data_IF_164999569206
#
_entry.id   IF_164999569206
#
_cell.length_a   1.000
_cell.length_b   1.000
_cell.length_c   1.000
_cell.angle_alpha   90.00
_cell.angle_beta   90.00
_cell.angle_gamma   90.00
#
_symmetry.space_group_name_H-M   'P 1'
#
loop_
_entity.id
_entity.type
_entity.pdbx_description
1 polymer ?
#
# COMPACT_ATOMS: atom_id res chain seq x y z
N UNK A 1 -11.28 -1.96 29.27
CA UNK A 1 -10.63 -0.71 28.56
C UNK A 1 -10.62 0.58 29.36
N UNK A 2 -9.79 1.33 29.77
CA UNK A 2 -10.03 2.92 30.42
C UNK A 2 -10.09 3.68 29.28
N UNK A 3 -10.85 4.76 29.40
CA UNK A 3 -11.11 6.27 28.77
C UNK A 3 -9.86 6.41 28.05
N UNK A 4 -8.49 6.34 28.33
CA UNK A 4 -7.46 6.93 27.66
C UNK A 4 -7.28 5.70 27.03
N UNK A 5 -7.09 4.37 27.05
CA UNK A 5 -7.19 3.26 26.44
C UNK A 5 -7.87 3.27 25.00
N UNK A 6 -9.07 3.75 25.08
CA UNK A 6 -10.10 3.83 23.85
C UNK A 6 -9.74 4.77 23.00
N UNK A 7 -9.07 6.45 23.62
CA UNK A 7 -9.07 6.98 22.62
C UNK A 7 -7.32 6.93 22.21
N UNK A 8 -6.47 5.82 22.55
CA UNK A 8 -5.22 5.53 21.79
C UNK A 8 -5.56 4.62 20.73
N UNK A 9 -6.47 3.99 21.16
CA UNK A 9 -6.99 2.91 20.06
C UNK A 9 -7.50 3.78 18.50
N UNK A 10 -8.37 4.64 18.73
CA UNK A 10 -8.81 5.07 18.15
C UNK A 10 -7.79 6.41 17.31
N UNK A 11 -6.98 6.49 18.13
CA UNK A 11 -6.05 7.78 17.08
C UNK A 11 -5.08 6.96 16.86
N UNK A 12 -4.81 5.41 16.81
CA UNK A 12 -4.30 4.37 16.22
C UNK A 12 -4.66 3.65 15.21
N UNK A 13 -6.09 3.62 14.96
CA UNK A 13 -7.17 3.15 13.72
C UNK A 13 -6.73 4.80 12.99
N UNK A 14 -7.19 5.74 12.96
CA UNK A 14 -7.10 7.37 12.64
C UNK A 14 -5.37 7.09 11.58
N UNK A 15 -4.40 7.03 12.45
CA UNK A 15 -3.03 6.81 11.97
C UNK A 15 -2.68 5.84 11.27
N UNK A 16 -3.13 4.70 10.90
CA UNK A 16 -3.03 3.49 9.97
C UNK A 16 -3.83 4.16 8.64
N UNK A 17 -5.06 4.48 8.92
CA UNK A 17 -5.93 4.76 7.94
C UNK A 17 -5.20 5.95 7.24
N UNK A 18 -4.65 6.58 7.94
CA UNK A 18 -3.78 7.61 7.14
C UNK A 18 -2.58 7.36 6.35
N UNK A 19 -1.67 6.35 7.01
CA UNK A 19 -0.65 5.74 6.80
C UNK A 19 -1.27 4.85 5.47
N UNK A 20 -2.06 4.55 4.51
CA UNK A 20 -2.56 3.47 3.94
C UNK A 20 -2.83 4.68 2.76
N UNK A 21 -3.58 5.57 3.01
CA UNK A 21 -4.00 6.72 2.19
C UNK A 21 -2.97 7.71 1.55
N UNK A 22 -1.86 7.38 2.54
CA UNK A 22 -0.61 8.56 2.35
C UNK A 22 0.32 7.28 1.44
N UNK A 23 0.28 6.28 1.35
CA UNK A 23 0.42 5.12 0.22
C UNK A 23 0.28 5.52 -1.07
N UNK A 24 -0.71 5.47 -1.19
CA UNK A 24 -1.58 5.88 -2.57
C UNK A 24 -1.55 7.32 -2.90
N UNK A 25 -1.33 8.69 -2.07
CA UNK A 25 -1.39 9.45 -2.41
C UNK A 25 0.60 9.88 -2.84
N UNK A 26 1.36 9.01 -2.20
CA UNK A 26 2.53 9.03 -2.81
C UNK A 26 3.02 9.16 -3.97
N UNK A 27 2.14 7.49 -4.20
CA UNK A 27 2.25 6.63 -5.80
C UNK A 27 1.92 8.05 -7.08
N UNK A 28 0.53 8.58 -6.43
CA UNK A 28 -0.01 9.24 -7.46
C UNK A 28 0.66 10.80 -7.85
N UNK A 29 1.49 11.13 -7.34
CA UNK A 29 2.30 12.21 -7.21
C UNK A 29 3.69 11.90 -7.42
N UNK A 30 3.88 10.57 -7.93
CA UNK A 30 5.33 10.60 -8.00
C UNK A 30 6.26 10.19 -6.93
N UNK A 31 5.77 10.09 -5.96
CA UNK A 31 6.97 10.53 -4.28
C UNK A 31 7.53 9.39 -4.00
N UNK A 32 8.60 8.46 -4.69
CA UNK A 32 8.91 7.48 -4.82
C UNK A 32 9.45 7.46 -2.89
N UNK A 33 10.11 8.09 -2.74
CA UNK A 33 11.08 8.58 -1.67
C UNK A 33 9.93 8.74 -0.16
N UNK A 34 8.69 8.84 -0.64
CA UNK A 34 8.04 9.94 0.60
C UNK A 34 7.12 8.06 0.63
N UNK A 35 7.31 7.35 -0.25
CA UNK A 35 6.14 6.12 -0.51
C UNK A 35 7.18 5.03 0.63
N UNK A 36 8.61 5.10 0.20
CA UNK A 36 9.16 4.45 0.83
C UNK A 36 9.28 4.43 2.76
N UNK A 37 9.49 5.96 3.12
CA UNK A 37 9.84 6.13 3.87
C UNK A 37 8.19 5.63 4.64
N UNK A 38 7.23 5.45 4.47
CA UNK A 38 6.17 4.59 5.36
C UNK A 38 5.95 3.33 5.99
N UNK A 39 7.61 2.76 5.33
CA UNK A 39 8.17 1.24 5.65
C UNK A 39 9.37 1.06 6.95
N UNK A 40 8.86 0.18 7.24
CA UNK A 40 10.10 0.01 8.44
C UNK A 40 11.76 -0.64 7.82
N UNK A 41 12.68 -0.33 8.17
CA UNK A 41 13.76 -0.44 7.25
C UNK A 41 13.86 -1.81 7.07
N UNK A 42 13.14 -3.15 8.02
CA UNK A 42 13.84 -4.39 7.79
C UNK A 42 12.31 -4.92 7.05
N UNK A 43 11.44 -4.02 6.41
CA UNK A 43 9.95 -4.14 5.80
C UNK A 43 10.01 -5.52 4.83
N UNK A 44 9.15 -6.21 4.77
CA UNK A 44 8.49 -7.46 3.33
C UNK A 44 7.57 -6.37 2.63
N UNK A 45 7.47 -6.43 1.30
CA UNK A 45 7.21 -6.28 0.45
C UNK A 45 6.95 -7.41 -0.20
N UNK A 46 5.68 -7.86 -1.03
CA UNK A 46 5.22 -9.27 -1.58
C UNK A 46 4.34 -8.35 -2.27
N UNK A 47 4.45 -9.12 -4.06
CA UNK A 47 3.37 -8.82 -4.91
C UNK A 47 3.12 -10.14 -5.96
N UNK A 48 1.74 -10.37 -5.42
CA UNK A 48 0.82 -11.52 -5.98
C UNK A 48 0.12 -11.41 -7.42
N UNK A 49 1.21 -11.41 -8.79
CA UNK A 49 -0.19 -11.34 -9.70
C UNK A 49 -0.89 -12.57 -10.14
N UNK A 50 -0.54 -13.53 -9.27
CA UNK A 50 -1.91 -14.66 -9.36
C UNK A 50 -2.18 -14.39 -7.71
N UNK A 51 -3.22 -14.14 -7.49
CA UNK A 51 -3.95 -13.96 -5.89
C UNK A 51 -4.20 -15.15 -5.48
N UNK A 52 -4.26 -16.31 -5.92
CA UNK A 52 -4.37 -17.56 -5.76
C UNK A 52 -2.92 -18.71 -5.55
N UNK A 53 -2.00 -18.20 -6.33
CA UNK A 53 -0.32 -18.51 -5.79
C UNK A 53 -0.39 -18.32 -4.38
N UNK A 54 0.82 -19.45 -3.79
CA UNK A 54 1.51 -19.44 -2.42
C UNK A 54 2.52 -19.03 -2.63
N UNK A 55 3.28 -18.44 -4.13
CA UNK A 55 4.46 -18.14 -3.89
C UNK A 55 4.03 -17.00 -4.84
N UNK A 56 5.09 -15.61 -3.55
CA UNK A 56 4.86 -14.17 -4.52
C UNK A 56 5.13 -14.16 -5.96
N UNK A 57 4.67 -13.49 -6.89
CA UNK A 57 6.01 -12.45 -8.13
C UNK A 57 7.23 -11.98 -8.08
N UNK A 58 7.51 -11.36 -6.74
CA UNK A 58 8.28 -9.97 -6.17
C UNK A 58 8.41 -10.26 -4.92
N UNK A 59 9.33 -10.26 -4.27
CA UNK A 59 9.42 -10.25 -3.17
C UNK A 59 10.94 -9.33 -2.92
N UNK A 60 10.91 -7.99 -1.95
CA UNK A 60 11.53 -7.14 -1.21
C UNK A 60 11.81 -7.02 0.35
N UNK A 61 13.02 -7.35 0.90
CA UNK A 61 13.07 -7.42 1.97
C UNK A 61 13.64 -6.53 3.09
N UNK A 62 13.89 -5.16 1.89
CA UNK A 62 13.83 -3.68 2.93
C UNK A 62 13.41 -2.48 2.22
N UNK A 63 13.83 -1.61 3.03
CA UNK A 63 13.01 -0.53 2.60
C UNK A 63 13.90 0.50 1.52
N UNK A 64 15.32 0.22 1.36
CA UNK A 64 16.16 0.92 0.42
C UNK A 64 15.86 0.59 -0.90
N UNK A 65 15.59 -0.65 -0.90
CA UNK A 65 14.90 -1.92 -2.05
C UNK A 65 14.06 -1.59 -2.78
N UNK A 66 13.00 -1.04 -2.70
CA UNK A 66 11.66 -0.50 -2.68
C UNK A 66 11.65 0.39 -3.61
N UNK A 67 12.52 1.41 -3.84
CA UNK A 67 12.06 2.72 -4.87
C UNK A 67 12.21 2.22 -6.23
N UNK A 68 12.77 1.00 -6.79
CA UNK A 68 12.11 0.54 -8.30
C UNK A 68 11.11 0.62 -8.25
N UNK A 69 10.38 -0.40 -7.50
CA UNK A 69 9.04 -0.38 -7.31
C UNK A 69 7.90 0.76 -7.61
N UNK A 70 8.84 1.19 -6.74
CA UNK A 70 7.12 2.50 -6.39
C UNK A 70 7.86 3.30 -8.17
N UNK A 71 9.26 4.02 -7.83
CA UNK A 71 9.67 4.57 -9.25
C UNK A 71 9.21 4.12 -10.61
N UNK A 72 8.83 2.67 -10.66
CA UNK A 72 8.30 2.09 -11.80
C UNK A 72 6.83 2.99 -12.11
N UNK A 73 6.07 3.74 -11.18
CA UNK A 73 5.17 4.71 -11.57
C UNK A 73 4.93 5.78 -12.83
N UNK A 74 6.46 5.88 -12.72
CA UNK A 74 6.58 6.89 -13.84
C UNK A 74 6.69 6.86 -15.40
N UNK A 75 6.37 5.02 -15.51
CA UNK A 75 6.04 4.56 -16.78
C UNK A 75 4.68 4.85 -17.82
N UNK A 76 4.12 5.50 -16.56
CA UNK A 76 1.95 6.08 -16.69
C UNK A 76 2.79 7.55 -16.85
N UNK A 77 1.85 7.85 -17.96
CA UNK A 77 1.18 9.64 -18.25
C UNK A 77 0.58 10.44 -16.86
N UNK A 78 -0.27 9.21 -16.13
CA UNK A 78 -1.25 9.41 -14.57
C UNK A 78 -1.22 8.08 -14.23
N UNK A 79 -1.40 8.70 -12.68
CA UNK A 79 -2.01 7.20 -11.94
C UNK A 79 -2.99 7.93 -10.98
N UNK A 80 -4.01 7.20 -10.47
CA UNK A 80 -5.02 7.02 -9.70
C UNK A 80 -5.27 6.40 -8.40
N UNK A 81 -5.34 5.91 -7.41
CA UNK A 81 -5.05 4.68 -6.53
C UNK A 81 -6.24 5.33 -5.62
N UNK A 82 -7.81 4.76 -5.50
CA UNK A 82 -8.48 4.63 -4.68
C UNK A 82 -9.07 3.62 -4.20
N UNK A 83 -8.10 3.71 -2.51
CA UNK A 83 -8.76 2.90 -1.81
C UNK A 83 -10.15 3.22 -0.98
N UNK A 84 -10.83 1.54 -0.70
CA UNK A 84 -11.65 1.36 -0.80
C UNK A 84 -12.27 0.74 1.06
N UNK A 85 -12.83 -0.34 0.97
CA UNK A 85 -12.93 -1.08 2.45
C UNK A 85 -11.85 -1.02 2.88
N UNK A 86 -11.25 -0.87 4.22
CA UNK A 86 -10.07 -0.73 5.62
C UNK A 86 -10.82 -1.57 6.53
N UNK A 87 -9.67 -2.71 7.17
CA UNK A 87 -10.17 -3.37 8.46
C UNK A 87 -8.95 -3.46 8.85
N UNK A 88 -8.82 -3.44 10.37
CA UNK A 88 -7.57 -3.09 11.12
C UNK A 88 -7.75 -3.78 12.64
N UNK A 89 -7.06 -4.67 12.98
CA UNK A 89 -7.13 -5.16 14.61
C UNK A 89 -5.79 -4.66 14.66
N UNK A 90 -5.65 -3.95 16.00
CA UNK A 90 -4.65 -3.56 16.61
C UNK A 90 -4.37 -4.52 17.43
N UNK A 91 -2.84 -4.71 18.15
CA UNK A 91 -2.43 -5.44 19.48
C UNK A 91 -1.18 -4.83 19.90
N UNK A 92 -1.46 -3.90 20.64
CA UNK A 92 -0.36 -2.76 21.27
C UNK A 92 -0.19 -2.07 20.26
N UNK A 93 1.23 -1.94 19.99
CA UNK A 93 2.32 -1.62 18.77
C UNK A 93 2.26 -2.39 17.99
N UNK A 94 1.53 -3.43 17.54
CA UNK A 94 0.97 -3.96 16.44
C UNK A 94 -0.09 -4.22 15.74
N UNK A 95 -0.50 -3.94 14.76
CA UNK A 95 -1.56 -4.38 13.75
C UNK A 95 -1.39 -4.90 12.58
N UNK A 96 -2.86 -5.56 12.22
CA UNK A 96 -2.82 -6.35 10.76
C UNK A 96 -3.97 -5.39 10.02
N UNK A 97 -4.12 -5.65 8.63
CA UNK A 97 -5.22 -5.30 8.02
C UNK A 97 -5.37 -5.31 6.77
N UNK A 98 -6.10 -5.48 6.04
CA UNK A 98 -7.08 -5.55 4.90
C UNK A 98 -7.65 -4.20 4.37
N UNK A 99 -6.76 -4.33 2.76
CA UNK A 99 -7.39 -2.70 2.34
C UNK A 99 -7.55 -3.39 0.89
N UNK A 100 -8.83 -2.71 0.01
CA UNK A 100 -9.04 -2.66 -0.82
C UNK A 100 -8.38 -1.41 -2.10
N UNK A 101 -8.18 -1.49 -2.84
CA UNK A 101 -7.85 -0.81 -3.48
C UNK A 101 -7.86 -0.78 -5.48
N UNK A 102 -8.64 0.26 -5.70
CA UNK A 102 -8.39 0.38 -7.41
C UNK A 102 -7.53 1.11 -8.00
N UNK A 103 -6.08 0.57 -8.72
CA UNK A 103 -5.15 1.22 -9.08
C UNK A 103 -5.44 1.68 -10.83
N UNK A 104 -5.78 3.17 -11.20
CA UNK A 104 -5.85 3.49 -12.39
C UNK A 104 -4.21 4.32 -13.08
N UNK A 105 -3.70 3.61 -14.14
CA UNK A 105 -2.78 3.64 -14.64
C UNK A 105 -3.52 4.23 -16.26
N UNK A 106 -2.94 5.43 -16.56
CA UNK A 106 -3.39 6.22 -18.26
C UNK A 106 -1.90 5.99 -18.52
N UNK A 107 -1.87 5.62 -19.61
CA UNK A 107 -0.66 5.83 -20.82
C UNK A 107 -1.75 6.37 -21.86
N UNK A 108 -0.51 7.38 -22.52
CA UNK A 108 -1.21 8.26 -24.38
C UNK A 108 -0.05 7.90 -25.10
N UNK A 109 -0.81 7.00 -26.23
CA UNK A 109 0.08 6.41 -27.24
C UNK A 109 -0.51 6.43 -28.18
N UNK A 110 -0.16 6.99 -29.41
CA UNK A 110 -0.42 7.46 -30.92
C UNK A 110 -1.75 6.52 -31.48
N UNK A 111 -2.52 7.65 -31.23
CA UNK A 111 -4.04 6.95 -32.10
C UNK A 111 -4.71 6.99 -30.46
N UNK A 112 -4.71 7.42 -29.43
CA UNK A 112 -5.61 7.68 -28.38
C UNK A 112 -5.18 6.95 -26.85
N UNK A 113 -5.56 6.74 -25.53
CA UNK A 113 -5.00 6.43 -24.62
C UNK A 113 -5.66 5.24 -24.16
N UNK A 114 -4.80 4.78 -23.60
CA UNK A 114 -4.58 3.17 -22.90
C UNK A 114 -4.79 2.91 -21.20
N UNK A 115 -5.72 3.11 -20.47
CA UNK A 115 -6.45 2.83 -19.36
C UNK A 115 -6.34 1.69 -18.78
N UNK A 116 -5.66 1.00 -17.82
CA UNK A 116 -5.68 -0.08 -16.97
C UNK A 116 -6.14 0.36 -15.78
N UNK A 117 -6.50 -0.76 -15.23
CA UNK A 117 -7.52 -0.40 -13.84
C UNK A 117 -7.08 -2.04 -12.98
N UNK A 118 -6.59 -1.90 -12.11
CA UNK A 118 -6.11 -3.03 -11.32
C UNK A 118 -6.68 -3.00 -9.83
N UNK A 119 -7.60 -4.25 -9.58
CA UNK A 119 -8.22 -4.01 -8.11
C UNK A 119 -7.04 -4.74 -7.71
N UNK A 120 -6.96 -4.04 -6.39
CA UNK A 120 -6.11 -4.47 -5.47
C UNK A 120 -6.58 -4.93 -3.83
N UNK A 121 -5.85 -6.12 -3.44
CA UNK A 121 -6.26 -5.98 -1.86
C UNK A 121 -4.84 -6.11 -1.12
N UNK A 122 -4.63 -5.36 -0.50
CA UNK A 122 -3.39 -4.98 0.47
C UNK A 122 -3.80 -6.27 1.99
N UNK A 123 -2.83 -6.82 2.25
CA UNK A 123 -2.96 -7.44 3.59
C UNK A 123 -1.60 -7.38 4.39
N UNK A 124 -1.64 -6.12 5.04
CA UNK A 124 -0.52 -5.62 5.84
C UNK A 124 -0.39 -6.01 7.84
N UNK A 125 0.71 -5.56 7.52
CA UNK A 125 1.32 -6.11 9.12
C UNK A 125 1.81 -4.77 9.29
N UNK A 126 1.74 -4.23 10.52
CA UNK A 126 1.81 -2.89 10.77
C UNK A 126 2.73 -2.59 12.57
N UNK A 127 3.63 -1.78 12.55
CA UNK A 127 4.22 -1.83 13.50
C UNK A 127 4.22 -0.44 14.07
N UNK A 128 4.00 0.34 15.48
CA UNK A 128 4.50 1.51 15.71
C UNK A 128 5.39 1.47 16.45
N UNK A 129 6.54 2.47 15.49
CA UNK A 129 7.89 2.60 16.25
C UNK A 129 8.06 4.24 16.61
N UNK A 130 8.84 4.63 17.40
CA UNK A 130 8.79 5.67 17.73
C UNK A 130 7.73 6.48 17.83
N UNK A 131 6.15 6.55 17.97
CA UNK A 131 5.14 6.74 18.33
C UNK A 131 4.45 6.91 16.61
N UNK A 132 5.11 6.18 15.81
CA UNK A 132 4.50 6.28 14.45
C UNK A 132 4.41 5.11 13.86
N UNK A 133 3.23 4.86 13.12
CA UNK A 133 2.48 3.69 12.76
C UNK A 133 3.71 3.59 11.27
N UNK A 134 3.93 2.21 11.28
CA UNK A 134 4.69 1.87 9.54
C UNK A 134 4.06 0.54 9.09
N UNK A 135 4.74 -0.02 7.77
CA UNK A 135 4.72 -0.70 7.22
C UNK A 135 5.57 -1.73 7.67
N UNK A 136 5.68 -2.70 8.28
CA UNK A 136 6.09 -4.11 8.45
C UNK A 136 6.02 -5.01 7.76
N UNK A 137 4.94 -5.23 7.07
CA UNK A 137 4.75 -6.54 6.09
C UNK A 137 3.60 -5.63 4.67
N UNK A 138 3.70 -5.79 3.65
CA UNK A 138 2.80 -5.68 2.60
C UNK A 138 2.87 -6.73 1.46
N UNK A 139 1.59 -7.29 1.68
CA UNK A 139 1.36 -8.40 0.58
C UNK A 139 0.40 -7.27 -0.55
N UNK A 140 0.84 -7.24 -1.63
CA UNK A 140 0.34 -6.74 -2.46
C UNK A 140 -0.74 -8.06 -3.45
N UNK A 141 -1.71 -8.26 -3.35
CA UNK A 141 -2.63 -9.23 -4.33
C UNK A 141 -3.55 -8.45 -5.27
N UNK A 142 -2.73 -8.47 -6.79
CA UNK A 142 -3.81 -8.57 -7.64
C UNK A 142 -4.68 -9.15 -8.20
N UNK A 143 -6.30 -8.64 -7.65
CA UNK A 143 -6.98 -9.42 -7.87
C UNK A 143 -7.80 -9.66 -9.16
N UNK A 144 -7.50 -8.68 -10.26
CA UNK A 144 -7.69 -8.60 -11.51
C UNK A 144 -6.79 -7.29 -12.02
N UNK A 145 -7.39 -7.71 -13.24
CA UNK A 145 -6.78 -6.48 -14.42
C UNK A 145 -7.70 -6.24 -15.27
N UNK A 146 -8.23 -5.36 -15.37
CA UNK A 146 -9.18 -4.83 -16.56
C UNK A 146 -8.46 -3.55 -17.61
N UNK A 147 -8.51 -4.09 -18.85
CA UNK A 147 -7.77 -3.05 -19.87
C UNK A 147 -8.53 -2.40 -20.88
N UNK A 148 -8.73 -1.13 -21.08
CA UNK A 148 -9.79 -0.22 -22.00
C UNK A 148 -8.83 0.59 -22.85
#
# INVERSE_FOLDING_TARGET
MTTEQKIQEIEDQAAIRKLVDSYAYCADTRNAQGQMSLFTEDTRFEVYYDPKSDTPSQVITNREDLFPVFDNLNTYDSTMHFNGQNTVTIANDHATGITYCMAHHLTKEEGGQKFMVAAIRYDDQFVKQDGKWLFAERKLFVDWIENR
#
